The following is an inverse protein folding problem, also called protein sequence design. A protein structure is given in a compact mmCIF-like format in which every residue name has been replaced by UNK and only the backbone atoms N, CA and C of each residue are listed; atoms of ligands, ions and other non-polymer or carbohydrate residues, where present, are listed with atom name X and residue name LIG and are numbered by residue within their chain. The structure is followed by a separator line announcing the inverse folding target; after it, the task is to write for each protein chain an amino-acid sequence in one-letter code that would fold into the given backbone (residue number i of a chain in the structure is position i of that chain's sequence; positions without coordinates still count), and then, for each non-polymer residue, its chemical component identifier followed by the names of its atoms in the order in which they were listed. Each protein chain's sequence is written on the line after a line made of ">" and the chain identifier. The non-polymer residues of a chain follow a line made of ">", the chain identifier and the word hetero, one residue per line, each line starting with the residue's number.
data_IF_950360385818
#
_entry.id   IF_950360385818
#
_cell.length_a   1.000
_cell.length_b   1.000
_cell.length_c   1.000
_cell.angle_alpha   90.00
_cell.angle_beta   90.00
_cell.angle_gamma   90.00
#
_symmetry.space_group_name_H-M   'P 1'
#
loop_
_entity.id
_entity.type
_entity.pdbx_description
1 polymer ?
#
# COMPACT_ATOMS: atom_id res chain seq x y z
N UNK A 1 -8.55 0.52 12.11
CA UNK A 1 -8.59 0.82 10.93
C UNK A 1 -8.00 1.81 10.45
N UNK A 2 -6.97 1.20 9.80
CA UNK A 2 -5.94 2.38 9.43
C UNK A 2 -5.45 2.54 7.80
N UNK A 3 -4.98 3.35 7.01
CA UNK A 3 -4.46 3.88 5.10
C UNK A 3 -4.43 5.02 5.34
N UNK A 4 -4.37 5.46 3.87
CA UNK A 4 -4.21 6.80 3.49
C UNK A 4 -5.93 7.57 3.57
N UNK A 5 -5.67 8.71 3.75
CA UNK A 5 -6.28 9.44 3.79
C UNK A 5 -7.77 9.21 2.09
N UNK A 6 -8.53 9.35 2.50
CA UNK A 6 -9.27 9.47 1.27
C UNK A 6 -9.93 7.73 0.86
N UNK A 7 -9.34 7.01 1.02
CA UNK A 7 -9.38 5.97 1.10
C UNK A 7 -10.87 5.15 1.05
N UNK A 8 -11.46 5.58 1.95
CA UNK A 8 -13.19 5.36 2.39
C UNK A 8 -13.77 4.44 3.43
N UNK A 9 -12.38 4.91 4.74
CA UNK A 9 -12.08 4.13 5.77
C UNK A 9 -13.55 4.17 6.79
N UNK A 10 -14.24 5.12 7.05
CA UNK A 10 -15.13 5.91 7.17
C UNK A 10 -16.44 5.17 6.83
N UNK A 11 -16.68 5.33 5.51
CA UNK A 11 -17.59 4.97 4.42
C UNK A 11 -17.79 3.65 4.97
N UNK A 12 -16.66 2.55 4.55
CA UNK A 12 -16.38 1.16 4.89
C UNK A 12 -17.18 0.74 6.64
N UNK A 13 -17.05 1.56 7.65
CA UNK A 13 -17.14 0.80 8.85
C UNK A 13 -18.66 1.25 9.16
N UNK A 14 -19.20 2.60 8.49
CA UNK A 14 -20.27 2.91 8.66
C UNK A 14 -21.52 2.10 7.83
N UNK A 15 -21.20 1.39 6.66
CA UNK A 15 -21.77 0.34 6.08
C UNK A 15 -21.87 -1.07 6.73
N UNK A 16 -20.45 -1.22 7.51
CA UNK A 16 -20.73 -2.61 8.02
C UNK A 16 -21.28 -2.92 9.06
N UNK A 17 -21.82 -1.72 9.79
CA UNK A 17 -21.92 -1.38 11.17
C UNK A 17 -23.26 -0.12 10.67
N UNK A 18 -24.18 -0.16 10.37
CA UNK A 18 -24.98 0.86 10.62
C UNK A 18 -25.88 1.21 11.63
N UNK A 19 -25.77 0.30 12.32
CA UNK A 19 -26.56 0.76 13.82
C UNK A 19 -25.23 1.36 14.78
N UNK A 20 -23.98 1.34 15.11
CA UNK A 20 -23.14 1.37 15.76
C UNK A 20 -23.29 3.14 16.06
N UNK A 21 -23.10 3.41 17.27
CA UNK A 21 -22.65 5.02 17.53
C UNK A 21 -21.79 5.25 16.98
N UNK A 22 -21.42 6.75 16.17
CA UNK A 22 -20.39 7.45 15.40
C UNK A 22 -19.93 8.70 15.93
N UNK A 23 -18.69 8.73 16.35
CA UNK A 23 -18.08 10.06 16.80
C UNK A 23 -16.97 10.59 16.41
N UNK A 24 -17.67 11.85 15.28
CA UNK A 24 -15.84 12.36 15.00
C UNK A 24 -15.19 13.42 15.77
N UNK A 25 -14.21 12.57 16.11
CA UNK A 25 -13.38 13.32 16.89
C UNK A 25 -12.30 14.21 16.28
N UNK A 26 -12.51 14.97 15.56
CA UNK A 26 -12.46 16.76 14.63
C UNK A 26 -13.73 17.66 15.25
N UNK A 27 -14.40 16.80 15.25
CA UNK A 27 -15.97 17.86 16.25
C UNK A 27 -15.47 18.18 17.59
N UNK A 28 -14.79 19.98 17.20
CA UNK A 28 -14.87 20.73 18.57
C UNK A 28 -15.78 20.31 19.74
N UNK A 29 -16.83 20.35 19.55
CA UNK A 29 -17.63 19.96 20.77
C UNK A 29 -17.42 18.12 21.38
N UNK A 30 -17.30 17.45 20.56
CA UNK A 30 -16.79 16.32 20.96
C UNK A 30 -15.60 16.45 21.37
N UNK A 31 -14.69 16.74 20.83
CA UNK A 31 -13.05 16.97 21.46
C UNK A 31 -13.03 17.88 22.93
N UNK A 32 -13.69 19.00 22.76
CA UNK A 32 -13.91 19.67 24.42
C UNK A 32 -14.61 18.64 25.52
N UNK A 33 -15.76 17.87 25.23
CA UNK A 33 -16.29 16.99 25.93
C UNK A 33 -15.21 15.81 26.41
N UNK A 34 -14.62 14.97 25.73
CA UNK A 34 -13.56 13.52 25.52
C UNK A 34 -12.28 14.67 26.45
N UNK A 35 -11.74 16.17 26.39
CA UNK A 35 -11.22 16.52 27.31
C UNK A 35 -11.17 16.81 28.52
N UNK A 36 -12.33 17.53 28.60
CA UNK A 36 -12.56 17.81 30.23
C UNK A 36 -13.46 16.63 31.06
N UNK A 37 -14.08 15.39 30.08
CA UNK A 37 -14.13 13.87 31.41
C UNK A 37 -14.46 12.93 30.11
N UNK A 38 -12.98 12.42 29.83
CA UNK A 38 -13.01 11.49 29.11
C UNK A 38 -13.66 10.25 29.80
N UNK A 39 -13.83 9.94 31.09
CA UNK A 39 -14.58 9.33 31.19
C UNK A 39 -16.10 9.13 30.83
N UNK A 40 -16.58 10.00 31.01
CA UNK A 40 -18.29 10.32 31.11
C UNK A 40 -18.53 10.48 29.86
N UNK A 41 -17.62 10.62 28.98
CA UNK A 41 -17.86 10.95 27.76
C UNK A 41 -17.64 9.18 26.84
N UNK A 42 -16.67 8.77 27.29
CA UNK A 42 -16.77 7.06 26.78
C UNK A 42 -18.19 6.55 27.93
N UNK A 43 -18.45 7.12 29.01
CA UNK A 43 -19.33 5.80 29.66
C UNK A 43 -21.04 6.76 28.66
N UNK A 44 -20.94 7.89 27.85
CA UNK A 44 -22.07 8.14 27.25
C UNK A 44 -22.46 7.76 25.90
N UNK A 45 -21.86 6.97 25.48
CA UNK A 45 -21.66 6.09 24.15
C UNK A 45 -22.07 4.83 24.26
N UNK A 46 -23.05 4.33 23.04
CA UNK A 46 -23.62 3.06 23.04
C UNK A 46 -22.94 2.28 22.41
N UNK A 47 -22.50 1.21 22.43
CA UNK A 47 -21.58 -0.07 22.24
C UNK A 47 -22.16 -1.20 20.87
N UNK A 48 -22.26 -1.29 19.51
CA UNK A 48 -20.96 -0.91 19.24
C UNK A 48 -20.51 0.91 18.85
N UNK A 49 -19.40 0.98 18.80
CA UNK A 49 -19.05 2.32 18.89
C UNK A 49 -17.65 2.66 17.37
N UNK A 50 -18.18 3.52 16.33
CA UNK A 50 -17.12 4.03 16.09
C UNK A 50 -16.45 5.53 16.15
N UNK A 51 -15.53 5.73 16.46
CA UNK A 51 -14.60 6.44 16.93
C UNK A 51 -13.53 6.97 15.85
N UNK A 52 -13.85 7.58 15.01
CA UNK A 52 -13.52 8.67 13.73
C UNK A 52 -12.47 9.65 14.32
N UNK A 53 -11.26 9.19 13.45
CA UNK A 53 -10.10 10.15 13.28
C UNK A 53 -9.56 10.13 15.10
N UNK A 54 -9.35 9.02 15.54
CA UNK A 54 -8.82 9.09 16.99
C UNK A 54 -7.20 9.45 17.04
N UNK A 55 -6.30 9.49 16.13
CA UNK A 55 -5.28 10.60 16.56
C UNK A 55 -5.47 11.82 16.64
N UNK A 56 -6.05 12.05 16.87
CA UNK A 56 -7.51 13.85 17.44
C UNK A 56 -7.46 13.63 18.84
N UNK A 57 -7.53 12.34 19.66
CA UNK A 57 -7.80 12.22 21.08
C UNK A 57 -6.88 10.95 21.52
N UNK A 58 -5.48 10.77 21.34
CA UNK A 58 -4.78 9.34 21.63
C UNK A 58 -4.85 8.58 22.77
N UNK A 59 -5.39 9.91 24.12
CA UNK A 59 -4.96 9.40 25.53
C UNK A 59 -6.20 8.67 25.86
N UNK A 60 -7.80 8.89 24.93
CA UNK A 60 -8.48 7.57 24.56
C UNK A 60 -8.45 6.38 24.70
N UNK A 61 -7.00 5.94 24.33
CA UNK A 61 -6.82 4.24 24.12
C UNK A 61 -6.53 4.16 25.50
N UNK A 62 -6.14 5.01 26.21
CA UNK A 62 -5.39 4.02 27.60
C UNK A 62 -7.17 3.63 28.57
N UNK A 63 -7.91 4.94 28.28
CA UNK A 63 -9.71 4.30 28.71
C UNK A 63 -9.85 3.34 27.98
N UNK A 64 -10.25 3.50 26.56
CA UNK A 64 -10.63 2.09 25.58
C UNK A 64 -10.21 0.74 26.48
N UNK A 65 -8.59 0.53 26.73
CA UNK A 65 -8.12 -0.75 26.89
C UNK A 65 -8.54 -0.46 28.40
N UNK A 66 -8.53 0.15 29.50
CA UNK A 66 -9.51 -0.53 30.60
C UNK A 66 -10.58 -0.62 30.52
N UNK A 67 -11.28 -0.35 29.95
CA UNK A 67 -13.38 -0.99 29.67
C UNK A 67 -12.86 -2.50 28.97
N UNK A 68 -11.95 -2.43 27.90
CA UNK A 68 -11.95 -3.58 27.25
C UNK A 68 -11.47 -4.78 28.12
N UNK A 69 -10.78 -4.74 29.23
CA UNK A 69 -9.82 -5.59 30.22
C UNK A 69 -11.29 -5.56 31.41
N UNK A 70 -11.87 -5.24 31.56
CA UNK A 70 -12.81 -5.34 32.44
C UNK A 70 -14.22 -5.91 32.18
N UNK A 71 -14.26 -5.69 30.44
CA UNK A 71 -15.29 -5.88 29.82
C UNK A 71 -15.46 -6.99 29.27
N UNK A 72 -15.65 -8.21 30.12
CA UNK A 72 -15.28 -9.61 29.33
C UNK A 72 -16.08 -10.30 28.18
N UNK A 73 -15.32 -10.14 27.39
CA UNK A 73 -15.27 -11.58 26.10
C UNK A 73 -16.14 -10.92 24.84
N UNK A 74 -16.73 -9.32 24.65
CA UNK A 74 -17.26 -9.02 23.39
C UNK A 74 -16.29 -8.26 22.74
N UNK A 75 -15.70 -9.04 21.83
CA UNK A 75 -14.65 -8.21 20.88
C UNK A 75 -15.69 -7.63 19.78
N UNK A 76 -15.12 -6.45 18.73
CA UNK A 76 -15.49 -5.68 17.90
C UNK A 76 -16.69 -4.59 18.65
N UNK A 77 -16.56 -4.27 19.47
CA UNK A 77 -17.59 -2.88 20.41
C UNK A 77 -16.45 -1.16 20.10
N UNK A 78 -15.77 -1.72 19.57
CA UNK A 78 -14.36 -0.48 19.66
C UNK A 78 -14.08 -0.69 18.06
N UNK A 79 -14.71 0.26 17.50
CA UNK A 79 -14.29 0.28 16.12
C UNK A 79 -13.57 2.00 15.77
N UNK A 80 -12.01 1.67 15.61
CA UNK A 80 -11.19 2.88 15.55
C UNK A 80 -11.00 3.05 14.00
N UNK A 81 -11.07 4.38 13.81
CA UNK A 81 -10.95 5.02 12.63
C UNK A 81 -9.42 5.92 12.84
N UNK A 82 -8.54 6.03 11.69
CA UNK A 82 -7.85 7.00 11.52
C UNK A 82 -6.31 7.19 10.76
N UNK A 83 -6.29 8.34 10.42
CA UNK A 83 -4.93 8.17 9.32
C UNK A 83 -3.48 7.73 10.09
N UNK A 84 -3.00 6.88 9.11
CA UNK A 84 -2.02 6.42 9.67
C UNK A 84 -0.85 7.60 9.96
N UNK A 85 -1.13 7.69 11.44
CA UNK A 85 -0.12 8.76 12.12
C UNK A 85 0.80 7.79 12.97
N UNK A 86 2.29 8.34 12.88
CA UNK A 86 3.11 7.90 13.64
C UNK A 86 3.10 7.37 14.94
N UNK A 87 2.79 8.89 15.77
CA UNK A 87 2.51 8.72 16.75
C UNK A 87 1.08 7.78 17.62
N UNK A 88 0.12 7.51 16.42
CA UNK A 88 -1.19 6.73 16.59
C UNK A 88 -0.61 5.26 16.64
N UNK A 89 -0.02 5.39 15.78
CA UNK A 89 0.95 3.71 15.70
C UNK A 89 1.76 3.05 17.15
N UNK A 90 2.32 4.12 17.25
CA UNK A 90 2.91 4.08 18.14
C UNK A 90 2.39 3.84 19.69
N UNK A 91 0.98 4.59 19.83
CA UNK A 91 -0.08 5.17 20.94
C UNK A 91 -0.52 3.30 20.84
N UNK A 92 -0.96 2.85 19.65
CA UNK A 92 -2.06 1.72 19.71
C UNK A 92 -1.08 0.26 20.08
N UNK A 93 0.24 0.43 19.69
CA UNK A 93 1.23 -0.62 19.75
C UNK A 93 1.98 -0.57 21.02
N UNK A 94 1.61 0.48 21.96
CA UNK A 94 1.99 0.37 23.24
C UNK A 94 0.79 0.14 24.10
N UNK A 95 -0.50 1.17 23.95
CA UNK A 95 -1.73 1.05 24.67
C UNK A 95 -2.38 -0.49 24.35
N UNK A 96 -2.77 -1.02 23.02
CA UNK A 96 -3.72 -1.96 22.37
C UNK A 96 -3.30 -3.56 22.12
N UNK A 97 -1.85 -3.36 22.72
CA UNK A 97 -1.17 -4.66 22.01
C UNK A 97 -1.76 -6.02 22.63
N UNK A 98 -2.42 -6.68 21.87
CA UNK A 98 -3.01 -7.91 22.38
C UNK A 98 -4.35 -7.95 21.99
N UNK A 99 -4.94 -6.31 22.43
CA UNK A 99 -6.70 -6.03 22.06
C UNK A 99 -7.34 -5.26 21.10
N UNK A 100 -6.37 -5.44 20.43
CA UNK A 100 -6.78 -4.78 18.76
C UNK A 100 -6.38 -4.98 17.69
N UNK A 101 -7.48 -5.70 16.61
CA UNK A 101 -6.45 -6.08 15.39
C UNK A 101 -6.44 -4.57 14.64
N UNK A 102 -5.45 -4.31 14.00
CA UNK A 102 -4.79 -3.72 13.01
C UNK A 102 -5.06 -3.96 11.91
N UNK A 103 -6.23 -3.35 10.71
CA UNK A 103 -6.03 -3.52 9.60
C UNK A 103 -6.26 -2.30 8.58
N UNK A 104 -5.65 -2.48 7.67
CA UNK A 104 -5.17 -0.91 6.96
C UNK A 104 -6.26 -1.36 5.46
N UNK A 105 -7.12 0.04 5.42
CA UNK A 105 -7.37 -0.50 4.25
C UNK A 105 -6.88 1.14 2.96
N UNK A 106 -6.43 0.28 1.78
CA UNK A 106 -5.56 1.16 1.23
C UNK A 106 -7.15 1.34 0.16
N UNK A 107 -6.75 2.62 -0.98
CA UNK A 107 -7.00 2.47 -2.21
C UNK A 107 -7.98 1.29 -3.24
N UNK A 108 -8.79 1.40 -3.56
CA UNK A 108 -9.46 0.10 -3.84
C UNK A 108 -8.78 -0.73 -5.17
N UNK A 109 -9.19 -2.23 -5.43
CA UNK A 109 -8.13 -2.85 -6.17
C UNK A 109 -8.91 -3.11 -7.27
N UNK A 110 -8.58 -3.94 -8.13
CA UNK A 110 -9.10 -4.18 -9.47
C UNK A 110 -9.83 -5.40 -9.25
N UNK A 111 -10.01 -5.82 -8.07
CA UNK A 111 -10.63 -7.33 -7.53
C UNK A 111 -12.33 -6.54 -7.18
N UNK A 112 -11.93 -5.20 -6.23
CA UNK A 112 -12.97 -4.71 -5.97
C UNK A 112 -13.86 -4.23 -7.00
N UNK A 113 -12.90 -3.47 -7.66
CA UNK A 113 -14.04 -2.97 -8.76
C UNK A 113 -12.95 -2.50 -10.27
N UNK A 114 -13.96 -2.94 -11.20
CA UNK A 114 -13.13 -3.08 -13.29
C UNK A 114 -13.00 -1.39 -12.93
N UNK A 115 -13.17 -0.41 -12.63
CA UNK A 115 -13.02 0.62 -12.81
C UNK A 115 -11.61 1.36 -12.62
N UNK A 116 -11.16 0.34 -11.85
CA UNK A 116 -9.61 0.90 -11.11
C UNK A 116 -8.79 0.12 -12.22
N UNK A 117 -7.72 1.48 -13.09
CA UNK A 117 -6.84 1.33 -14.31
C UNK A 117 -5.15 1.66 -13.69
N UNK A 118 -4.56 1.34 -14.68
CA UNK A 118 -3.38 1.85 -14.26
C UNK A 118 -3.20 3.54 -14.07
N UNK A 119 -3.95 3.70 -15.32
CA UNK A 119 -3.70 5.43 -15.53
C UNK A 119 -4.97 6.09 -13.81
N UNK A 120 -5.94 5.80 -13.85
CA UNK A 120 -6.90 6.28 -12.80
C UNK A 120 -6.85 6.09 -11.26
N UNK A 121 -5.92 4.81 -10.89
CA UNK A 121 -5.53 4.14 -9.57
C UNK A 121 -6.77 4.06 -9.07
N UNK A 122 -6.98 3.67 -7.95
CA UNK A 122 -7.96 3.02 -7.26
C UNK A 122 -8.68 4.24 -5.79
N UNK A 123 -8.23 5.66 -5.83
CA UNK A 123 -9.29 6.36 -4.80
C UNK A 123 -10.46 6.13 -5.34
N UNK A 124 -11.48 6.04 -4.51
CA UNK A 124 -12.71 6.51 -4.62
C UNK A 124 -13.36 7.20 -5.22
N UNK A 125 -12.67 8.61 -5.19
CA UNK A 125 -13.64 9.71 -5.55
C UNK A 125 -12.95 10.15 -7.13
N UNK A 126 -11.79 9.66 -7.44
CA UNK A 126 -11.13 9.54 -9.12
C UNK A 126 -12.01 8.46 -9.53
N UNK A 127 -12.16 7.56 -9.23
CA UNK A 127 -13.84 6.53 -9.82
C UNK A 127 -14.68 6.65 -9.92
N UNK A 128 -15.23 7.32 -9.10
CA UNK A 128 -16.86 8.50 -9.15
C UNK A 128 -16.94 9.42 -10.39
N UNK A 129 -15.37 10.29 -10.42
CA UNK A 129 -15.74 11.70 -11.64
C UNK A 129 -14.14 11.61 -12.15
N UNK A 130 -13.98 10.31 -12.98
CA UNK A 130 -12.15 10.64 -13.93
C UNK A 130 -11.81 11.84 -13.84
N UNK A 131 -12.75 12.37 -14.57
CA UNK A 131 -12.68 13.93 -15.21
C UNK A 131 -12.05 14.77 -14.94
N UNK A 132 -11.83 14.51 -12.82
CA UNK A 132 -11.41 15.61 -12.22
C UNK A 132 -10.60 14.88 -11.67
N UNK A 133 -9.41 14.09 -11.94
CA UNK A 133 -8.18 14.09 -11.41
C UNK A 133 -7.10 14.41 -11.24
N UNK A 134 -6.98 15.50 -11.76
CA UNK A 134 -5.79 16.39 -12.01
C UNK A 134 -6.09 17.37 -10.65
N UNK A 135 -7.24 18.33 -10.54
CA UNK A 135 -7.44 19.24 -9.73
C UNK A 135 -7.41 18.34 -7.86
N UNK A 136 -7.66 17.21 -7.87
CA UNK A 136 -8.27 16.19 -6.98
C UNK A 136 -6.80 16.27 -6.62
N UNK A 137 -6.15 15.10 -7.44
CA UNK A 137 -4.32 15.31 -6.69
C UNK A 137 -3.76 16.48 -6.34
N UNK A 138 -4.10 17.55 -7.09
CA UNK A 138 -3.08 18.64 -6.70
C UNK A 138 -4.12 18.81 -5.35
N UNK A 139 -5.19 18.87 -4.86
CA UNK A 139 -5.78 19.55 -3.55
C UNK A 139 -5.46 18.29 -2.98
N UNK A 140 -5.58 17.04 -3.25
CA UNK A 140 -4.87 15.92 -2.35
C UNK A 140 -3.85 16.07 -1.42
N UNK A 141 -2.92 16.21 -2.73
CA UNK A 141 -1.59 16.97 -2.12
C UNK A 141 -1.28 17.81 -0.97
N UNK A 142 -1.71 19.16 -2.04
CA UNK A 142 -2.04 20.20 -0.84
C UNK A 142 -2.10 20.29 0.59
N UNK A 143 -3.78 19.82 0.65
CA UNK A 143 -4.73 19.67 1.96
C UNK A 143 -4.25 18.22 3.01
N UNK A 144 -3.99 17.40 2.59
CA UNK A 144 -3.45 16.39 3.15
C UNK A 144 -1.95 15.76 3.33
N UNK A 145 -0.93 15.43 2.04
CA UNK A 145 -0.26 14.89 2.63
C UNK A 145 0.78 16.02 2.85
N UNK A 146 0.94 17.28 2.85
CA UNK A 146 1.58 18.12 3.28
C UNK A 146 1.46 18.35 4.71
N UNK A 147 -0.07 18.22 4.90
CA UNK A 147 -0.80 17.75 6.45
C UNK A 147 0.31 17.20 7.23
N UNK A 148 0.19 15.86 6.74
CA UNK A 148 0.58 14.90 7.47
C UNK A 148 1.92 15.00 7.81
N UNK A 149 3.01 15.70 6.57
CA UNK A 149 4.23 15.40 6.76
C UNK A 149 4.39 16.97 7.73
N UNK A 150 3.84 17.82 7.83
CA UNK A 150 4.37 18.92 8.65
C UNK A 150 4.04 18.59 10.17
N UNK A 151 2.94 17.61 10.55
CA UNK A 151 2.80 17.39 11.76
C UNK A 151 3.91 16.32 12.47
N UNK A 152 4.23 15.52 11.74
CA UNK A 152 5.33 14.79 11.93
C UNK A 152 7.16 14.84 11.39
N UNK A 153 7.10 16.25 10.96
CA UNK A 153 8.36 16.59 10.24
C UNK A 153 8.55 18.25 10.39
N UNK A 154 9.20 18.76 10.69
CA UNK A 154 9.45 20.23 11.30
C UNK A 154 10.01 20.60 9.32
N UNK A 155 8.81 20.47 8.58
CA UNK A 155 9.55 20.82 7.10
C UNK A 155 9.31 22.21 7.21
N UNK A 156 10.35 22.53 7.05
CA UNK A 156 10.46 24.37 6.86
C UNK A 156 10.09 24.10 5.22
N UNK A 157 10.44 23.72 4.36
CA UNK A 157 9.97 24.01 2.64
C UNK A 157 8.96 23.12 1.89
N UNK A 158 7.65 23.17 1.91
CA UNK A 158 7.31 22.52 1.21
C UNK A 158 7.32 21.85 -0.29
N UNK A 159 8.08 23.30 -1.01
CA UNK A 159 8.38 23.10 -2.43
C UNK A 159 9.28 21.44 -2.77
N UNK A 160 10.12 21.71 -1.51
CA UNK A 160 11.25 20.62 -1.43
C UNK A 160 10.36 19.07 -1.40
N UNK A 161 9.54 19.47 -0.37
CA UNK A 161 8.88 18.17 -0.07
C UNK A 161 7.92 17.85 -1.57
N UNK A 162 7.53 18.54 -2.34
CA UNK A 162 6.83 18.23 -3.62
C UNK A 162 8.28 17.72 -4.42
N UNK A 163 8.89 18.31 -4.74
CA UNK A 163 9.84 17.97 -5.34
C UNK A 163 10.10 16.50 -5.11
N UNK A 164 10.39 16.13 -3.83
CA UNK A 164 11.27 14.89 -3.57
C UNK A 164 9.67 13.80 -3.45
N UNK A 165 8.29 13.83 -3.53
CA UNK A 165 7.53 13.27 -4.30
C UNK A 165 7.15 12.93 -5.48
N UNK A 166 7.40 14.09 -6.95
CA UNK A 166 7.97 13.62 -8.19
C UNK A 166 9.22 13.19 -8.23
N UNK A 167 10.33 13.37 -7.77
CA UNK A 167 11.65 12.27 -7.91
C UNK A 167 11.33 10.63 -7.12
N UNK A 168 10.27 10.52 -5.91
CA UNK A 168 10.02 9.16 -5.51
C UNK A 168 9.08 8.35 -6.93
N UNK A 169 8.47 9.05 -7.59
CA UNK A 169 7.33 8.96 -8.67
C UNK A 169 8.34 8.25 -9.84
N UNK A 170 9.16 9.22 -10.22
CA UNK A 170 10.30 8.83 -11.09
C UNK A 170 11.45 7.58 -11.24
N UNK A 171 11.36 7.33 -9.66
CA UNK A 171 12.09 6.06 -9.50
C UNK A 171 11.04 4.90 -8.53
N UNK A 172 10.11 4.80 -8.89
CA UNK A 172 9.38 3.48 -9.21
C UNK A 172 9.87 2.58 -9.67
N UNK A 173 9.62 1.20 -9.21
CA UNK A 173 10.25 0.12 -9.25
C UNK A 173 11.96 0.29 -9.22
N UNK A 174 13.01 1.12 -9.07
CA UNK A 174 13.88 1.07 -8.74
C UNK A 174 14.70 1.06 -7.58
N UNK A 175 15.56 0.37 -7.31
CA UNK A 175 16.44 0.34 -5.59
C UNK A 175 16.72 1.55 -4.96
N UNK A 176 15.92 1.87 -4.05
CA UNK A 176 15.95 2.91 -2.60
C UNK A 176 17.29 2.94 -2.92
N UNK A 177 18.24 4.14 -3.26
CA UNK A 177 18.95 5.15 -2.55
C UNK A 177 18.64 6.25 -2.36
N UNK A 178 19.02 6.31 -1.32
CA UNK A 178 18.56 7.46 -0.55
C UNK A 178 19.25 8.79 -0.41
N UNK A 179 20.68 8.93 -0.69
CA UNK A 179 21.77 9.51 -1.17
C UNK A 179 21.78 10.28 -2.10
N UNK A 180 21.13 9.13 -3.64
CA UNK A 180 20.64 10.18 -5.07
C UNK A 180 19.65 10.46 -4.84
N UNK A 181 18.20 10.31 -3.59
CA UNK A 181 17.40 11.28 -3.41
C UNK A 181 17.75 12.36 -2.76
N UNK A 182 18.78 12.86 -2.04
CA UNK A 182 18.72 13.56 -1.07
C UNK A 182 19.63 14.75 -1.76
N UNK A 183 20.65 13.98 -2.70
CA UNK A 183 21.49 15.60 -3.46
C UNK A 183 20.76 16.13 -4.39
N UNK A 184 19.87 16.16 -5.14
CA UNK A 184 19.34 16.82 -6.14
C UNK A 184 18.27 17.74 -5.61
N UNK A 185 17.67 17.35 -4.21
CA UNK A 185 16.66 18.17 -3.13
C UNK A 185 17.96 19.12 -1.91
N UNK A 186 18.93 19.00 -2.10
CA UNK A 186 19.70 20.04 -0.74
C UNK A 186 19.59 19.27 0.65
N UNK A 187 18.80 18.53 0.87
CA UNK A 187 18.32 17.68 2.20
C UNK A 187 19.27 16.68 2.48
N UNK A 188 19.35 16.48 3.78
CA UNK A 188 20.38 15.48 4.45
C UNK A 188 19.25 13.77 4.46
N UNK A 189 21.04 13.19 4.32
CA UNK A 189 19.91 11.21 4.50
C UNK A 189 19.03 11.23 5.30
N UNK A 190 19.14 11.71 6.54
CA UNK A 190 17.99 11.43 7.70
C UNK A 190 16.60 11.87 7.00
N UNK A 191 16.58 13.40 6.90
CA UNK A 191 15.58 13.89 6.27
C UNK A 191 14.55 13.36 5.38
N UNK A 192 15.66 12.75 4.18
CA UNK A 192 14.51 11.61 2.78
C UNK A 192 14.51 9.97 3.96
N UNK A 193 15.29 10.07 5.14
CA UNK A 193 14.82 8.26 6.19
C UNK A 193 13.36 8.41 6.39
N UNK A 194 13.36 10.17 7.27
CA UNK A 194 11.65 10.46 8.09
C UNK A 194 10.90 10.41 6.90
N UNK A 195 10.98 11.78 5.71
CA UNK A 195 9.98 11.55 4.52
C UNK A 195 9.23 10.42 4.10
N UNK A 196 10.64 8.81 3.75
CA UNK A 196 10.23 7.65 3.49
C UNK A 196 9.31 7.14 4.47
N UNK A 197 9.59 7.45 5.54
CA UNK A 197 9.08 6.57 6.45
C UNK A 197 7.60 6.99 6.85
N UNK A 198 7.48 8.10 6.68
CA UNK A 198 6.03 8.96 6.63
C UNK A 198 5.30 8.70 5.68
N UNK A 199 5.71 8.16 4.40
CA UNK A 199 4.98 8.17 2.94
C UNK A 199 4.62 6.46 3.28
N UNK A 200 5.67 5.65 3.30
CA UNK A 200 5.17 4.12 4.12
C UNK A 200 3.86 4.24 5.08
N UNK A 201 4.10 4.89 6.59
CA UNK A 201 3.43 4.52 7.63
C UNK A 201 2.22 4.99 6.91
N UNK A 202 2.05 6.27 5.90
CA UNK A 202 0.38 7.00 5.40
C UNK A 202 0.09 5.57 4.43
N UNK A 203 1.08 4.73 4.22
CA UNK A 203 0.74 4.05 2.93
C UNK A 203 0.53 5.14 1.08
N UNK A 204 1.11 5.88 1.36
CA UNK A 204 1.54 6.74 -0.11
C UNK A 204 2.78 5.62 -0.51
N UNK A 205 3.82 4.73 -0.50
CA UNK A 205 4.36 4.09 -0.89
C UNK A 205 4.22 2.69 -0.52
N UNK A 206 5.41 1.65 -1.33
CA UNK A 206 5.23 0.17 -0.70
C UNK A 206 6.76 -0.09 -1.21
N UNK A 207 7.19 -0.16 0.34
CA UNK A 207 8.74 -0.87 0.24
C UNK A 207 8.67 -2.04 0.27
N UNK A 208 9.18 -2.43 -1.34
CA UNK A 208 9.47 -4.21 -1.50
C UNK A 208 11.05 -4.63 -1.04
N UNK A 209 11.32 -5.63 -0.41
CA UNK A 209 12.61 -5.64 0.64
C UNK A 209 12.87 -6.46 -0.71
N UNK A 210 13.92 -7.21 -0.94
CA UNK A 210 14.75 -8.14 -1.15
C UNK A 210 14.82 -9.46 -0.39
N UNK A 211 14.43 -10.68 -1.06
CA UNK A 211 14.25 -11.94 -0.78
C UNK A 211 15.42 -12.58 -0.27
N UNK A 212 15.81 -13.20 1.06
CA UNK A 212 16.78 -13.65 1.52
C UNK A 212 16.51 -14.85 1.62
N UNK A 213 16.81 -16.18 0.98
CA UNK A 213 16.96 -17.32 1.40
C UNK A 213 18.71 -17.27 0.97
N UNK A 214 19.29 -18.43 1.83
CA UNK A 214 20.62 -18.38 2.22
C UNK A 214 20.94 -19.01 0.65
N UNK A 215 21.01 -19.03 -0.42
CA UNK A 215 21.09 -19.38 -1.74
C UNK A 215 22.83 -19.18 -1.98
N UNK A 216 24.11 -18.53 -1.08
CA UNK A 216 25.14 -18.65 -0.93
C UNK A 216 25.87 -17.36 -2.04
N UNK A 217 24.42 -16.15 -2.25
CA UNK A 217 25.15 -15.30 -3.54
C UNK A 217 24.82 -14.01 -2.32
N UNK A 218 25.64 -13.01 -2.64
CA UNK A 218 25.82 -11.63 -2.23
C UNK A 218 24.40 -10.70 -2.55
N UNK A 219 23.65 -10.59 -2.14
CA UNK A 219 22.45 -10.05 -2.56
C UNK A 219 22.03 -8.21 -1.74
N UNK A 220 21.22 -7.88 -2.69
CA UNK A 220 21.18 -6.46 -2.78
C UNK A 220 20.37 -6.19 -1.32
N UNK A 221 20.67 -5.54 -0.66
CA UNK A 221 20.09 -5.06 0.69
C UNK A 221 18.81 -4.05 0.47
N UNK A 222 19.14 -2.82 0.19
CA UNK A 222 18.22 -2.54 -0.02
C UNK A 222 17.12 -2.18 -0.77
N UNK A 223 15.40 -1.95 -0.13
CA UNK A 223 14.35 -2.72 -1.27
C UNK A 223 13.95 -1.41 -2.20
N UNK A 224 13.39 -2.17 -3.15
CA UNK A 224 12.26 -1.34 -4.48
C UNK A 224 11.45 -0.48 -3.65
N UNK A 225 11.07 0.83 -4.05
CA UNK A 225 10.33 1.79 -4.04
C UNK A 225 9.09 1.64 -5.07
N UNK A 226 8.00 1.67 -4.80
CA UNK A 226 6.27 1.71 -5.55
C UNK A 226 5.04 2.63 -4.77
N UNK A 227 5.00 3.68 -5.57
CA UNK A 227 3.36 4.59 -5.35
C UNK A 227 2.46 3.36 -4.96
N UNK A 228 1.83 3.33 -3.87
CA UNK A 228 0.77 2.55 -3.58
C UNK A 228 -0.65 2.60 -4.65
N UNK A 229 -0.65 4.01 -5.15
CA UNK A 229 -1.72 4.42 -6.06
C UNK A 229 -0.66 4.65 -7.23
N UNK A 230 -1.52 4.11 -8.69
CA UNK A 230 -0.96 4.10 -9.86
C UNK A 230 -1.38 5.49 -10.55
N UNK A 231 -2.78 6.31 -10.05
CA UNK A 231 -3.07 7.07 -10.57
C UNK A 231 -2.25 8.51 -9.88
N UNK A 232 -1.93 8.54 -8.20
CA UNK A 232 -0.97 9.19 -7.59
C UNK A 232 0.41 9.30 -8.71
N UNK A 233 1.01 8.06 -9.37
CA UNK A 233 2.12 8.27 -9.71
C UNK A 233 1.79 8.76 -10.91
N UNK A 234 1.34 8.32 -11.82
CA UNK A 234 0.97 9.09 -13.12
C UNK A 234 0.65 10.83 -12.74
N UNK A 235 -0.45 11.25 -12.00
CA UNK A 235 0.42 13.06 -11.76
C UNK A 235 1.14 13.29 -11.33
N UNK A 236 2.08 12.73 -10.41
CA UNK A 236 3.04 13.54 -10.20
C UNK A 236 4.38 12.63 -10.99
N UNK A 237 4.10 12.30 -11.95
CA UNK A 237 5.26 12.72 -13.25
C UNK A 237 4.58 12.96 -14.42
N UNK A 238 3.41 13.94 -14.19
CA UNK A 238 3.14 14.73 -15.36
C UNK A 238 2.39 14.18 -16.30
N UNK A 239 1.66 12.24 -16.20
CA UNK A 239 1.09 11.98 -17.47
C UNK A 239 -0.18 12.51 -17.03
N UNK A 240 -0.94 13.19 -18.22
CA UNK A 240 -2.29 13.97 -17.98
C UNK A 240 -3.51 13.04 -18.74
N UNK A 241 -3.18 11.59 -19.65
CA UNK A 241 -3.77 10.85 -20.30
C UNK A 241 -3.25 9.36 -20.75
N UNK A 242 -4.33 8.46 -20.68
CA UNK A 242 -4.02 6.85 -20.54
C UNK A 242 -2.98 7.04 -22.45
N UNK A 243 -3.54 7.69 -23.03
CA UNK A 243 -2.28 7.97 -24.17
C UNK A 243 -1.04 8.59 -24.02
N UNK A 244 -0.88 9.92 -23.22
CA UNK A 244 0.28 9.84 -22.42
C UNK A 244 1.41 8.97 -21.99
N UNK A 245 0.65 7.77 -20.85
CA UNK A 245 1.00 7.11 -20.31
C UNK A 245 1.29 5.52 -21.41
N UNK A 246 0.38 5.55 -22.13
CA UNK A 246 1.46 3.92 -23.39
C UNK A 246 2.13 4.19 -24.07
N UNK A 247 2.67 5.98 -23.91
CA UNK A 247 3.81 6.74 -24.70
C UNK A 247 4.86 6.47 -23.73
N UNK A 248 4.50 6.59 -22.47
CA UNK A 248 5.32 6.68 -21.68
C UNK A 248 6.67 6.18 -21.24
N UNK A 249 8.08 7.04 -21.13
CA UNK A 249 9.12 5.58 -20.79
C UNK A 249 8.92 5.31 -19.80
N UNK A 250 7.84 5.53 -18.23
CA UNK A 250 7.81 5.11 -17.12
C UNK A 250 6.69 4.03 -17.89
N UNK A 251 6.12 3.52 -18.47
CA UNK A 251 5.17 2.86 -18.67
C UNK A 251 5.57 1.58 -18.14
N UNK A 252 6.52 0.90 -18.00
CA UNK A 252 7.00 -0.65 -17.47
C UNK A 252 7.08 -0.01 -16.10
N UNK A 253 7.72 0.26 -15.33
CA UNK A 253 8.01 0.63 -14.08
C UNK A 253 6.83 1.21 -13.62
N UNK A 254 5.71 1.82 -13.89
CA UNK A 254 4.14 2.13 -13.59
C UNK A 254 3.45 0.56 -13.54
N UNK A 255 4.03 -0.11 -14.62
CA UNK A 255 2.62 -1.07 -14.56
C UNK A 255 3.42 -2.12 -13.32
N UNK A 256 5.14 -2.20 -13.64
CA UNK A 256 5.19 -3.34 -12.12
C UNK A 256 5.23 -2.65 -10.95
N UNK A 257 4.58 -1.29 -10.60
CA UNK A 257 3.89 -1.18 -9.61
C UNK A 257 2.78 -1.16 -9.08
N UNK A 258 2.03 -0.89 -10.63
CA UNK A 258 0.47 -1.37 -10.10
C UNK A 258 0.46 -2.70 -9.74
N UNK A 259 0.82 -3.76 -10.54
CA UNK A 259 1.44 -5.21 -9.96
C UNK A 259 1.51 -5.19 -8.38
N UNK A 260 2.42 -4.52 -7.87
CA UNK A 260 2.83 -4.71 -6.77
C UNK A 260 2.09 -4.08 -5.70
N UNK A 261 1.23 -3.03 -6.42
CA UNK A 261 -0.03 -3.00 -5.30
C UNK A 261 -0.93 -3.29 -4.96
N UNK A 262 -1.62 -4.19 -6.17
CA UNK A 262 -2.30 -4.78 -6.62
C UNK A 262 -2.26 -6.28 -5.14
N UNK A 263 -1.42 -6.50 -5.56
CA UNK A 263 -0.99 -7.65 -4.78
C UNK A 263 -1.08 -7.27 -3.22
N UNK A 264 -0.34 -6.43 -2.73
CA UNK A 264 -0.18 -5.95 -1.21
C UNK A 264 -1.61 -5.29 -1.29
N UNK A 265 -2.80 -4.62 -1.66
CA UNK A 265 -4.10 -4.66 -1.88
C UNK A 265 -4.98 -6.28 -1.53
N UNK A 266 -4.61 -7.09 -1.77
CA UNK A 266 -5.65 -8.33 -2.25
C UNK A 266 -4.72 -8.71 -0.88
N UNK A 267 -3.24 -8.75 -0.10
CA UNK A 267 -3.24 -9.43 0.75
C UNK A 267 -3.92 -9.01 2.11
N UNK A 268 -4.03 -7.56 2.07
CA UNK A 268 -4.28 -6.51 3.06
C UNK A 268 -5.82 -6.94 3.26
N UNK A 269 -6.93 -6.78 2.07
CA UNK A 269 -8.14 -7.27 2.21
C UNK A 269 -8.10 -8.48 2.48
N UNK A 270 -7.29 -9.31 2.45
CA UNK A 270 -7.68 -10.63 3.33
C UNK A 270 -7.01 -10.77 4.41
N UNK A 271 -6.43 -9.64 5.27
CA UNK A 271 -6.23 -9.56 6.48
C UNK A 271 -5.13 -10.26 6.82
N UNK A 272 -3.95 -10.79 5.40
CA UNK A 272 -2.63 -11.84 5.67
C UNK A 272 -1.83 -10.78 5.75
N UNK A 273 -0.81 -11.14 6.29
CA UNK A 273 0.85 -10.34 6.23
C UNK A 273 1.20 -9.72 4.74
N UNK A 274 1.44 -8.59 4.55
CA UNK A 274 2.10 -8.33 3.36
C UNK A 274 3.77 -9.37 3.07
N UNK A 275 3.63 -9.72 2.48
CA UNK A 275 4.78 -11.04 1.61
C UNK A 275 4.68 -10.70 0.36
N UNK A 276 5.94 -9.99 0.04
CA UNK A 276 6.25 -9.24 -1.60
C UNK A 276 7.36 -8.85 -1.67
N UNK A 277 8.14 -9.64 -1.89
CA UNK A 277 9.82 -9.79 -2.41
C UNK A 277 10.37 -9.17 -3.56
N UNK A 278 11.62 -8.35 -3.93
CA UNK A 278 12.25 -9.18 -5.07
C UNK A 278 13.42 -9.58 -5.00
N UNK A 279 14.06 -10.01 -6.18
CA UNK A 279 15.36 -10.87 -6.42
C UNK A 279 16.24 -9.61 -6.87
N UNK A 280 17.09 -9.51 -6.84
CA UNK A 280 18.43 -9.34 -7.20
C UNK A 280 19.66 -9.94 -7.15
N UNK A 281 20.68 -10.38 -7.80
CA UNK A 281 21.79 -10.66 -7.63
C UNK A 281 22.92 -9.45 -8.46
N UNK A 282 24.14 -9.80 -7.51
CA UNK A 282 25.24 -8.93 -8.20
C UNK A 282 25.04 -9.24 -9.85
N UNK A 283 25.03 -10.16 -10.25
CA UNK A 283 25.64 -10.70 -11.73
C UNK A 283 24.42 -10.14 -12.21
N UNK A 284 23.66 -9.35 -12.05
CA UNK A 284 22.40 -8.44 -12.97
C UNK A 284 20.53 -9.62 -12.51
N UNK A 285 21.17 -10.80 -12.40
CA UNK A 285 19.75 -11.55 -12.49
C UNK A 285 18.84 -11.42 -11.45
N UNK A 286 17.85 -10.47 -12.05
CA UNK A 286 16.62 -9.98 -11.13
C UNK A 286 15.24 -10.98 -11.78
N UNK A 287 14.70 -10.83 -10.25
CA UNK A 287 13.17 -11.13 -10.71
C UNK A 287 11.79 -10.24 -10.16
N UNK A 288 10.94 -9.63 -10.39
CA UNK A 288 10.26 -8.35 -10.04
C UNK A 288 9.46 -8.29 -8.70
N UNK A 289 9.32 -10.12 -8.56
CA UNK A 289 8.48 -10.32 -7.43
C UNK A 289 8.55 -11.31 -6.83
N UNK A 290 8.74 -11.93 -5.95
CA UNK A 290 8.40 -13.35 -4.77
C UNK A 290 7.41 -13.03 -4.28
N UNK A 291 6.86 -14.06 -4.36
CA UNK A 291 5.10 -14.02 -2.87
C UNK A 291 5.54 -15.48 -2.53
N UNK A 292 5.58 -15.94 -1.16
CA UNK A 292 5.66 -16.88 -0.66
C UNK A 292 4.35 -17.92 -1.16
N UNK A 293 3.91 -19.10 -1.64
CA UNK A 293 3.04 -19.68 -0.83
C UNK A 293 2.62 -20.64 -0.74
N UNK A 294 3.07 -20.50 0.47
CA UNK A 294 2.99 -21.80 1.71
C UNK A 294 3.49 -22.96 1.04
N UNK A 295 2.70 -23.95 1.34
CA UNK A 295 3.13 -25.68 0.95
C UNK A 295 3.10 -25.63 -0.98
N UNK A 296 2.61 -24.34 -1.97
CA UNK A 296 2.87 -24.57 -2.58
C UNK A 296 4.44 -23.66 -3.50
N UNK A 297 5.34 -23.62 -2.17
CA UNK A 297 6.82 -22.83 -2.63
C UNK A 297 6.75 -21.66 -2.46
N UNK A 298 7.68 -20.96 -3.58
CA UNK A 298 7.77 -19.88 -4.26
C UNK A 298 6.58 -19.45 -5.37
N UNK A 299 6.13 -18.17 -5.82
CA UNK A 299 5.48 -17.94 -6.73
C UNK A 299 6.94 -16.71 -7.36
N UNK A 300 7.29 -16.50 -8.42
CA UNK A 300 8.28 -16.12 -9.18
C UNK A 300 7.90 -15.24 -10.06
N UNK A 301 7.70 -13.98 -10.37
CA UNK A 301 6.61 -12.87 -10.79
C UNK A 301 7.30 -12.02 -11.62
N UNK A 302 7.40 -11.90 -12.71
CA UNK A 302 7.89 -10.74 -13.81
C UNK A 302 6.26 -10.12 -14.18
N UNK A 303 6.72 -8.84 -13.83
CA UNK A 303 5.66 -7.77 -15.20
C UNK A 303 6.31 -7.02 -16.17
N UNK A 304 5.18 -7.45 -16.93
CA UNK A 304 5.64 -6.68 -18.57
C UNK A 304 4.29 -5.84 -19.13
N UNK A 305 4.68 -5.14 -19.52
CA UNK A 305 3.61 -3.76 -19.74
C UNK A 305 3.15 -3.73 -20.92
N UNK A 306 3.57 -4.66 -21.66
CA UNK A 306 2.88 -4.95 -23.37
C UNK A 306 1.96 -5.88 -22.81
N UNK A 307 1.25 -6.15 -23.73
CA UNK A 307 -0.12 -7.21 -24.22
C UNK A 307 0.40 -8.47 -24.81
N UNK A 308 1.51 -8.52 -25.39
CA UNK A 308 2.05 -9.58 -25.68
C UNK A 308 3.38 -9.81 -25.13
N UNK A 309 3.46 -10.81 -25.17
CA UNK A 309 4.79 -11.66 -24.19
C UNK A 309 5.33 -13.08 -24.77
N UNK A 310 6.66 -12.94 -24.92
CA UNK A 310 7.43 -14.18 -25.68
C UNK A 310 8.19 -14.85 -24.28
N UNK A 311 8.78 -16.17 -24.74
CA UNK A 311 9.14 -17.01 -23.99
C UNK A 311 10.45 -16.47 -23.14
N UNK A 312 11.16 -15.22 -23.77
CA UNK A 312 12.31 -14.70 -23.17
C UNK A 312 11.71 -13.63 -21.46
N UNK A 313 10.91 -13.19 -21.82
CA UNK A 313 9.56 -12.96 -21.02
C UNK A 313 10.23 -13.39 -19.41
N UNK A 314 10.07 -15.04 -19.22
CA UNK A 314 10.23 -15.70 -18.03
C UNK A 314 11.55 -15.98 -18.15
N UNK A 315 12.82 -15.38 -18.66
CA UNK A 315 14.22 -16.37 -18.58
C UNK A 315 14.69 -15.79 -16.99
N UNK A 316 14.33 -15.05 -17.01
CA UNK A 316 15.04 -14.68 -15.05
C UNK A 316 14.43 -15.82 -14.06
N UNK A 317 13.00 -15.42 -14.14
CA UNK A 317 12.45 -16.17 -13.37
C UNK A 317 12.73 -17.74 -13.18
N UNK A 318 12.86 -18.39 -14.42
CA UNK A 318 13.16 -19.84 -14.30
C UNK A 318 14.69 -19.87 -14.34
N UNK A 319 15.46 -18.69 -14.70
CA UNK A 319 16.81 -19.17 -14.18
C UNK A 319 17.07 -19.25 -12.64
N UNK A 320 16.14 -18.36 -11.72
CA UNK A 320 16.53 -17.86 -10.37
C UNK A 320 15.59 -19.54 -10.06
N UNK A 321 14.46 -19.81 -10.55
CA UNK A 321 13.58 -21.53 -10.31
C UNK A 321 14.88 -22.72 -9.88
N UNK A 322 15.60 -22.67 -11.67
CA UNK A 322 16.40 -23.63 -10.95
C UNK A 322 18.01 -23.73 -10.46
N UNK A 323 18.21 -22.44 -9.92
CA UNK A 323 19.12 -21.99 -8.58
C UNK A 323 18.73 -22.26 -7.46
N UNK A 324 17.36 -22.14 -6.31
CA UNK A 324 16.27 -22.31 -5.68
C UNK A 324 16.58 -23.67 -5.69
N UNK A 325 16.74 -24.42 -6.40
CA UNK A 325 16.81 -26.22 -6.41
C UNK A 325 15.31 -27.00 -6.01
N UNK A 326 15.71 -27.84 -4.99
CA UNK A 326 14.43 -28.24 -4.53
C UNK A 326 13.46 -27.70 -3.63
N UNK A 327 13.19 -26.19 -3.56
CA UNK A 327 11.76 -25.52 -3.65
C UNK A 327 10.90 -25.58 -4.70
N UNK A 328 9.73 -26.11 -4.44
CA UNK A 328 8.61 -25.74 -5.40
C UNK A 328 8.47 -24.14 -5.78
N UNK A 329 8.82 -24.29 -7.16
CA UNK A 329 8.26 -23.04 -7.66
C UNK A 329 7.56 -22.66 -8.32
N UNK A 330 6.57 -21.61 -9.07
CA UNK A 330 5.91 -21.46 -9.95
C UNK A 330 6.06 -20.28 -10.77
N UNK A 331 6.85 -19.83 -12.02
CA UNK A 331 7.01 -18.45 -13.03
C UNK A 331 5.71 -18.03 -13.37
N UNK A 332 5.51 -16.96 -13.28
CA UNK A 332 4.50 -16.30 -14.13
C UNK A 332 4.59 -15.10 -14.46
N UNK A 333 4.64 -14.78 -15.54
CA UNK A 333 4.57 -13.64 -16.25
C UNK A 333 3.44 -12.81 -16.52
N UNK A 334 3.36 -11.88 -15.87
CA UNK A 334 1.88 -11.04 -16.17
C UNK A 334 2.04 -10.19 -16.93
N UNK A 335 0.84 -9.68 -17.60
CA UNK A 335 1.18 -8.99 -18.83
C UNK A 335 -0.01 -7.82 -18.51
N UNK A 336 0.04 -6.63 -19.36
CA UNK A 336 -1.25 -6.02 -20.02
C UNK A 336 -2.65 -6.21 -20.66
N UNK A 337 -3.02 -6.98 -20.43
CA UNK A 337 -4.36 -7.61 -21.34
C UNK A 337 -5.38 -7.62 -20.52
N UNK A 338 -6.49 -7.63 -21.23
CA UNK A 338 -7.81 -6.95 -20.82
C UNK A 338 -8.35 -8.39 -20.09
N UNK A 339 -8.85 -7.77 -19.06
CA UNK A 339 -9.34 -9.05 -18.32
C UNK A 339 -10.55 -9.97 -18.57
N UNK A 340 -10.84 -9.84 -19.72
CA UNK A 340 -12.35 -10.73 -20.28
C UNK A 340 -10.95 -12.11 -21.88
N UNK A 341 -9.61 -11.99 -21.83
CA UNK A 341 -9.09 -12.61 -22.52
C UNK A 341 -9.02 -14.01 -21.21
N UNK A 342 -8.74 -15.07 -21.58
CA UNK A 342 -8.62 -16.22 -20.45
C UNK A 342 -7.16 -16.79 -21.12
N UNK A 343 -6.61 -15.64 -20.47
CA UNK A 343 -4.98 -15.90 -20.63
C UNK A 343 -3.76 -16.80 -19.83
N UNK A 344 -4.59 -17.23 -19.10
CA UNK A 344 -3.62 -18.32 -18.91
C UNK A 344 -3.14 -19.27 -19.67
N UNK A 345 -2.15 -18.61 -19.89
CA UNK A 345 -1.21 -19.54 -21.40
C UNK A 345 0.10 -20.29 -20.78
N UNK A 346 0.08 -21.41 -21.27
CA UNK A 346 2.14 -22.15 -20.99
C UNK A 346 2.52 -21.19 -21.73
N UNK A 347 3.78 -20.28 -21.37
CA UNK A 347 4.78 -19.45 -22.36
C UNK A 347 5.76 -19.99 -22.28
N UNK A 348 6.61 -21.13 -21.73
CA UNK A 348 7.52 -21.50 -22.02
C UNK A 348 7.67 -22.80 -20.94
N UNK A 349 8.21 -23.82 -20.41
CA UNK A 349 8.42 -25.33 -19.59
C UNK A 349 8.70 -24.58 -18.56
N UNK A 350 7.73 -24.88 -17.60
CA UNK A 350 7.88 -24.38 -16.14
C UNK A 350 7.63 -22.85 -16.02
N UNK A 351 6.76 -22.28 -17.17
CA UNK A 351 6.48 -20.54 -17.04
C UNK A 351 5.17 -20.44 -17.60
N UNK A 352 4.05 -19.63 -16.77
CA UNK A 352 2.65 -19.42 -17.47
C UNK A 352 2.74 -17.55 -17.85
N UNK A 353 2.10 -17.19 -18.83
CA UNK A 353 1.64 -15.83 -19.22
C UNK A 353 0.52 -15.83 -18.72
N UNK A 354 0.54 -14.51 -17.87
CA UNK A 354 -1.52 -14.30 -17.18
C UNK A 354 -1.61 -13.07 -17.07
N UNK A 355 -3.03 -12.63 -17.22
CA UNK A 355 -3.72 -11.25 -16.66
C UNK A 355 -3.06 -11.10 -15.12
N UNK A 356 -3.22 -9.65 -14.61
CA UNK A 356 -3.33 -8.95 -13.55
C UNK A 356 -4.54 -10.27 -12.59
N UNK A 357 -5.44 -10.31 -12.85
CA UNK A 357 -6.75 -10.91 -12.65
C UNK A 357 -5.99 -12.70 -12.30
N UNK A 358 -5.56 -13.14 -13.36
CA UNK A 358 -5.29 -13.98 -13.36
C UNK A 358 -4.58 -14.62 -11.92
N UNK A 359 -3.28 -13.63 -12.01
CA UNK A 359 -2.45 -13.69 -10.83
C UNK A 359 -3.11 -13.46 -9.80
N UNK A 360 -3.78 -12.43 -9.25
CA UNK A 360 -4.60 -12.41 -8.30
C UNK A 360 -5.48 -13.68 -7.97
N UNK A 361 -6.07 -14.33 -8.71
CA UNK A 361 -6.87 -15.38 -8.65
C UNK A 361 -5.62 -16.36 -8.31
N UNK A 362 -4.60 -16.63 -9.17
CA UNK A 362 -3.82 -17.73 -8.34
C UNK A 362 -3.36 -17.57 -6.57
N UNK A 363 -2.89 -16.30 -6.75
CA UNK A 363 -2.30 -15.75 -5.41
C UNK A 363 -3.39 -15.79 -4.05
N UNK A 364 -4.62 -16.44 -4.22
CA UNK A 364 -5.63 -15.64 -3.63
C UNK A 364 -5.89 -17.61 -3.06
N UNK A 365 -5.51 -18.52 -3.97
CA UNK A 365 -6.18 -19.95 -3.70
C UNK A 365 -4.76 -20.71 -3.01
N UNK A 366 -3.76 -20.24 -3.03
CA UNK A 366 -2.35 -20.92 -3.00
C UNK A 366 -2.23 -21.06 -1.37
N UNK A 367 -2.94 -20.46 -0.49
CA UNK A 367 -3.04 -20.67 1.25
C UNK A 367 -4.26 -21.48 1.45
N UNK A 368 -4.81 -22.23 1.05
CA UNK A 368 -5.79 -23.25 2.29
C UNK A 368 -4.49 -24.02 3.29
#
# INVERSE_FOLDING_TARGET
>A
LTGPRRAGKTTLLRRLFPSADYRLLEDPAIVAAQQSDPQGFLDSLRLPVILDEIQNAPELLNYIRARIDLGRGRKGQWLLTGSQDFALMRGITESMAGRAAVLQLLPLSTVETAKVTLFHGGYPEILARPGGSDLWFQSYLQTYLERDVRQVSQIRELSTFRRFLALIASRTGQILNKTDLAAPLGVSVPTISEWIGILETTGQIVLVSPYFENFGKRLIKSPKVYLTDSGLACYLLGIDSARALSRSPFLGALFEGFVASEIVKQQSNLGRRRELYFFRDQRGLEVDFIVPGGAQGLVLIEAKASRTVYPDAARSALSLAQSIGNHPTTCIVVHATAAEDNDDAVLAPGARAMSLAGLLHALRGSRK
#
